data_IF_499629749981
#
_entry.id   IF_499629749981
#
_cell.length_a   1.000
_cell.length_b   1.000
_cell.length_c   1.000
_cell.angle_alpha   90.00
_cell.angle_beta   90.00
_cell.angle_gamma   90.00
#
_symmetry.space_group_name_H-M   'P 1'
#
loop_
_entity.id
_entity.type
_entity.pdbx_description
1 polymer ?
#
# COMPACT_ATOMS: atom_id res chain seq x y z
N UNK A 1 7.73 -14.81 -6.67
CA UNK A 1 9.01 -14.52 -6.62
C UNK A 1 9.29 -14.40 -7.91
N UNK A 2 9.57 -14.89 -8.73
CA UNK A 2 9.89 -15.13 -10.09
C UNK A 2 9.54 -14.18 -11.25
N UNK A 3 7.86 -14.51 -11.47
CA UNK A 3 7.38 -13.43 -11.92
C UNK A 3 7.57 -11.95 -11.35
N UNK A 4 7.27 -11.99 -10.74
CA UNK A 4 7.60 -10.11 -9.66
C UNK A 4 8.62 -9.82 -10.55
N UNK A 5 9.98 -10.46 -10.24
CA UNK A 5 11.13 -9.97 -10.68
C UNK A 5 11.70 -9.86 -12.25
N UNK A 6 11.09 -10.95 -13.14
CA UNK A 6 11.00 -11.07 -14.61
C UNK A 6 10.64 -8.68 -15.24
N UNK A 7 9.54 -8.57 -14.33
CA UNK A 7 8.91 -7.45 -14.93
C UNK A 7 9.86 -6.31 -14.05
N UNK A 8 10.53 -6.34 -12.49
CA UNK A 8 11.25 -5.62 -12.22
C UNK A 8 12.34 -6.72 -11.37
N UNK A 9 13.16 -6.45 -12.41
CA UNK A 9 14.23 -7.22 -11.44
C UNK A 9 15.56 -7.11 -10.05
N UNK A 10 15.42 -6.04 -9.90
CA UNK A 10 15.84 -5.12 -8.67
C UNK A 10 14.84 -4.63 -7.43
N UNK A 11 13.82 -5.35 -7.57
CA UNK A 11 12.75 -5.55 -6.86
C UNK A 11 12.51 -6.48 -5.63
N UNK A 12 12.96 -5.83 -4.05
CA UNK A 12 13.64 -6.34 -2.64
C UNK A 12 12.19 -6.80 -2.66
N UNK A 13 11.80 -8.53 -1.91
CA UNK A 13 10.52 -9.29 -2.14
C UNK A 13 11.33 -9.88 -0.93
N UNK A 14 10.08 -9.48 0.21
CA UNK A 14 10.21 -9.31 1.38
C UNK A 14 8.26 -10.36 1.90
N UNK A 15 9.21 -12.03 2.49
CA UNK A 15 8.15 -12.89 2.64
C UNK A 15 7.71 -12.49 4.20
N UNK A 16 6.18 -12.56 4.70
CA UNK A 16 5.69 -11.56 5.98
C UNK A 16 4.57 -12.47 6.50
N UNK A 17 4.14 -12.67 7.66
CA UNK A 17 2.74 -12.96 8.00
C UNK A 17 2.86 -12.00 9.21
N UNK A 18 1.71 -11.11 8.90
CA UNK A 18 0.85 -10.43 10.18
C UNK A 18 0.83 -10.63 11.89
N UNK A 19 0.20 -11.66 11.78
CA UNK A 19 -0.58 -12.62 12.78
C UNK A 19 1.10 -13.03 13.54
N UNK A 20 1.75 -14.22 12.81
CA UNK A 20 3.22 -14.29 13.73
C UNK A 20 4.35 -13.06 14.01
N UNK A 21 4.44 -12.17 12.96
CA UNK A 21 5.12 -11.10 13.20
C UNK A 21 6.53 -11.38 12.11
N UNK A 22 6.50 -12.65 11.03
CA UNK A 22 7.56 -12.77 10.57
C UNK A 22 7.64 -11.32 9.40
N UNK A 23 8.96 -11.30 9.63
CA UNK A 23 8.97 -10.07 8.00
C UNK A 23 8.85 -8.42 8.33
N UNK A 24 8.15 -8.67 9.64
CA UNK A 24 7.42 -7.57 9.64
C UNK A 24 8.24 -6.15 10.03
N UNK A 25 9.46 -6.10 10.98
CA UNK A 25 10.54 -5.81 11.24
C UNK A 25 11.57 -5.00 10.22
N UNK A 26 11.72 -6.08 8.89
CA UNK A 26 12.53 -5.59 8.27
C UNK A 26 11.27 -4.81 7.01
N UNK A 27 10.19 -4.76 6.91
CA UNK A 27 9.01 -4.47 6.14
C UNK A 27 9.22 -2.86 6.81
N UNK A 28 8.90 -2.89 8.26
CA UNK A 28 8.77 -1.14 8.73
C UNK A 28 9.75 -0.70 8.42
N UNK A 29 10.94 -1.01 8.80
CA UNK A 29 12.52 0.06 8.85
C UNK A 29 12.46 0.30 7.30
N UNK A 30 12.16 -0.87 6.07
CA UNK A 30 12.33 -0.46 4.81
C UNK A 30 11.04 1.26 4.69
N UNK A 31 10.02 0.63 4.91
CA UNK A 31 8.80 1.47 4.89
C UNK A 31 9.46 3.11 5.81
N UNK A 32 9.87 3.20 6.61
CA UNK A 32 10.26 4.37 7.28
C UNK A 32 12.17 4.85 6.35
N UNK A 33 12.49 4.39 5.85
CA UNK A 33 13.71 4.70 5.37
C UNK A 33 13.22 4.85 4.10
N UNK A 34 12.30 4.96 3.33
CA UNK A 34 11.83 5.38 1.65
C UNK A 34 11.66 6.58 1.84
N UNK A 35 11.99 7.77 0.78
CA UNK A 35 11.83 9.42 1.06
C UNK A 35 9.98 9.62 1.19
N UNK A 36 10.09 10.83 1.51
CA UNK A 36 8.35 11.31 1.99
C UNK A 36 7.82 11.19 0.69
N UNK A 37 6.66 10.86 0.33
CA UNK A 37 6.02 11.10 -0.97
C UNK A 37 5.55 12.49 -1.23
N UNK A 38 5.98 12.85 -2.34
CA UNK A 38 5.99 14.38 -3.15
C UNK A 38 4.68 14.53 -3.30
N UNK A 39 4.51 15.86 -4.02
CA UNK A 39 2.79 16.11 -4.30
C UNK A 39 2.16 15.45 -5.67
N UNK A 40 3.28 14.67 -5.79
CA UNK A 40 3.10 14.12 -7.58
C UNK A 40 1.90 13.24 -7.27
N UNK A 41 0.65 12.76 -8.14
CA UNK A 41 -0.15 11.84 -8.26
C UNK A 41 0.35 10.30 -8.40
N UNK A 42 0.62 9.73 -7.00
CA UNK A 42 0.96 8.02 -7.70
C UNK A 42 0.07 7.21 -8.21
N UNK A 43 0.08 6.59 -8.98
CA UNK A 43 -0.12 5.63 -10.02
C UNK A 43 0.20 4.53 -10.47
N UNK A 44 -0.71 3.58 -10.49
CA UNK A 44 -0.04 2.05 -10.52
C UNK A 44 0.47 1.86 -11.72
N UNK A 45 1.45 1.27 -12.37
CA UNK A 45 1.40 0.56 -13.49
C UNK A 45 0.44 -0.34 -14.25
N UNK A 46 -0.24 -0.99 -13.49
CA UNK A 46 -1.13 -1.90 -13.94
C UNK A 46 -1.99 -2.02 -12.74
N UNK A 47 -3.42 -2.34 -13.28
CA UNK A 47 -4.09 -2.82 -12.26
C UNK A 47 -4.13 -4.27 -11.26
N UNK A 48 -3.36 -4.04 -10.27
CA UNK A 48 -2.79 -5.30 -9.86
C UNK A 48 -4.01 -6.10 -10.01
N UNK A 49 -3.81 -8.27 -9.68
CA UNK A 49 -4.80 -8.63 -9.87
C UNK A 49 -4.93 -9.09 -8.42
N UNK A 50 -4.05 -8.74 -7.33
CA UNK A 50 -4.36 -8.52 -6.19
C UNK A 50 -4.27 -7.64 -5.19
N UNK A 51 -5.53 -7.35 -4.34
CA UNK A 51 -5.35 -5.81 -4.07
C UNK A 51 -4.12 -5.92 -2.92
N UNK A 52 -3.40 -3.90 -2.95
CA UNK A 52 -2.75 -3.33 -2.67
C UNK A 52 -3.67 -2.70 -1.41
N UNK A 53 -4.80 -2.40 -1.48
CA UNK A 53 -5.82 -2.20 -0.73
C UNK A 53 -6.93 -2.73 -1.07
N UNK A 54 -7.96 -3.03 -0.21
CA UNK A 54 -9.32 -4.00 -0.15
C UNK A 54 -10.11 -2.68 -0.87
N UNK A 55 -9.40 -1.41 -0.52
CA UNK A 55 -10.38 -0.64 -1.12
C UNK A 55 -9.84 -0.03 -2.53
N UNK A 56 -8.75 -0.34 -2.85
CA UNK A 56 -8.40 0.48 -4.78
C UNK A 56 -8.41 -0.68 -5.09
N UNK A 57 -8.48 -1.88 -4.40
CA UNK A 57 -8.71 -3.20 -5.97
C UNK A 57 -9.24 -3.10 -6.93
N UNK A 58 -8.20 -3.40 -8.76
CA UNK A 58 -9.16 -3.26 -9.47
C UNK A 58 -8.63 -1.70 -9.98
N UNK A 59 -8.12 -1.03 -9.14
CA UNK A 59 -8.07 0.96 -9.78
C UNK A 59 -6.19 0.95 -9.58
N UNK A 60 -6.06 2.08 -10.37
CA UNK A 60 -4.46 2.38 -10.62
C UNK A 60 -4.28 3.64 -9.58
N UNK A 61 -5.43 3.93 -9.86
CA UNK A 61 -5.13 5.17 -8.84
C UNK A 61 -5.34 4.69 -7.07
N UNK A 62 -4.27 5.53 -6.81
CA UNK A 62 -3.87 4.56 -5.25
C UNK A 62 -4.14 5.48 -4.30
N UNK A 63 -3.82 5.47 -2.70
CA UNK A 63 -3.64 6.28 -1.74
C UNK A 63 -5.16 6.79 -1.25
N UNK A 64 -4.91 7.69 0.61
CA UNK A 64 -6.04 7.48 0.70
C UNK A 64 -7.50 8.45 0.45
N UNK A 65 -7.19 9.16 -0.10
CA UNK A 65 -7.79 10.66 -1.10
C UNK A 65 -8.76 9.58 -2.55
N UNK A 66 -7.88 8.48 -2.70
CA UNK A 66 -8.74 7.92 -3.66
C UNK A 66 -9.70 6.64 -3.31
N UNK A 67 -9.98 6.80 -1.76
CA UNK A 67 -10.86 5.48 -0.82
C UNK A 67 -11.94 6.30 -1.44
N UNK A 68 -13.14 4.70 -1.76
CA UNK A 68 -14.38 5.13 -1.42
C UNK A 68 -14.86 4.58 0.08
N UNK A 69 -15.87 5.99 0.72
CA UNK A 69 -16.37 5.08 1.88
C UNK A 69 -15.43 6.30 2.98
N UNK A 70 -15.55 5.96 4.45
CA UNK A 70 -14.85 6.51 5.13
C UNK A 70 -13.52 5.96 6.45
N UNK A 71 -12.81 7.16 5.99
CA UNK A 71 -11.41 6.36 7.23
C UNK A 71 -11.62 7.12 7.82
N UNK A 72 -11.38 6.32 9.19
CA UNK A 72 -11.53 7.10 10.81
C UNK A 72 -10.23 6.19 11.19
N UNK A 73 -9.23 7.33 11.88
CA UNK A 73 -8.44 6.32 13.41
C UNK A 73 -9.58 5.41 14.03
N UNK A 74 -8.83 4.31 14.68
CA UNK A 74 -9.91 3.40 15.79
C UNK A 74 -10.40 4.02 17.11
N UNK A 75 -9.75 5.33 17.10
CA UNK A 75 -9.84 5.70 18.54
C UNK A 75 -10.31 7.08 18.67
N UNK A 76 -10.79 7.90 17.44
CA UNK A 76 -10.94 9.11 16.96
C UNK A 76 -12.63 8.70 16.21
N UNK A 77 -13.57 9.94 17.21
CA UNK A 77 -14.86 9.52 16.69
C UNK A 77 -14.87 10.60 14.99
N UNK A 78 -14.48 11.65 14.71
CA UNK A 78 -14.45 12.07 13.22
C UNK A 78 -13.66 11.55 12.32
N UNK A 79 -14.04 11.09 11.17
CA UNK A 79 -13.35 10.87 10.10
C UNK A 79 -12.04 11.55 9.48
N UNK A 80 -11.27 11.23 9.05
CA UNK A 80 -9.85 11.51 8.43
C UNK A 80 -10.55 11.78 7.04
N UNK A 81 -10.95 11.06 6.93
CA UNK A 81 -11.96 11.17 5.17
C UNK A 81 -12.79 10.58 4.48
N UNK A 82 -13.65 10.74 3.87
CA UNK A 82 -15.10 10.65 3.68
C UNK A 82 -14.94 10.56 1.60
N UNK A 83 -14.36 9.84 1.02
CA UNK A 83 -14.47 10.21 -0.73
C UNK A 83 -15.88 9.52 -0.72
N UNK A 84 -16.57 10.30 -2.22
CA UNK A 84 -17.18 9.80 -2.83
C UNK A 84 -17.64 8.67 -3.56
#
# INVERSE_FOLDING_TARGET
RESIRKVVPDIDIVETNAIQGTGLRYLMRRIASQPEIGTEAIVLRGAPPLGVCTVCIGKKEIGWKNHFGIIRPLDMPEPLYRGD
#
